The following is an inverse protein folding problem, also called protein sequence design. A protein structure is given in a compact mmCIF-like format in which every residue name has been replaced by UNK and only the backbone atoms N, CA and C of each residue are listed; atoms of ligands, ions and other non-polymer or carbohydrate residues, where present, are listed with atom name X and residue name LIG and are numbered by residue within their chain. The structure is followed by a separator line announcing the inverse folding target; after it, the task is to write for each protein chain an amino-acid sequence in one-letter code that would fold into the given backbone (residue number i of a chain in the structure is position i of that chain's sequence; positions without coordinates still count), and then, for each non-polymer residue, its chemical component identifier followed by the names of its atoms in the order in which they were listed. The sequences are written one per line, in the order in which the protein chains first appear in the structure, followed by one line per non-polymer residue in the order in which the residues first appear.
data_IF_751571820867
#
_entry.id   IF_751571820867
#
_cell.length_a   1.000
_cell.length_b   1.000
_cell.length_c   1.000
_cell.angle_alpha   90.00
_cell.angle_beta   90.00
_cell.angle_gamma   90.00
#
_symmetry.space_group_name_H-M   'P 1'
#
loop_
_entity.id
_entity.type
_entity.pdbx_description
1 polymer ?
#
# COMPACT_ATOMS: atom_id res chain seq x y z
N UNK A 1 21.99 0.79 40.43
CA UNK A 1 21.99 1.54 39.44
C UNK A 1 20.04 1.30 39.30
N UNK A 2 19.05 1.87 39.34
CA UNK A 2 17.76 1.69 38.94
C UNK A 2 17.58 2.75 38.11
N UNK A 3 17.48 1.98 37.01
CA UNK A 3 17.00 3.43 35.51
C UNK A 3 15.16 3.03 35.05
N UNK A 4 14.47 4.34 35.80
CA UNK A 4 13.58 5.09 35.20
C UNK A 4 12.31 3.24 34.63
N UNK A 5 12.28 2.45 35.64
CA UNK A 5 11.63 1.23 34.66
C UNK A 5 9.78 1.52 34.31
N UNK A 6 9.20 2.43 34.50
CA UNK A 6 7.83 3.00 34.24
C UNK A 6 8.10 3.87 32.87
N UNK A 7 8.59 4.62 32.43
CA UNK A 7 9.38 5.04 31.38
C UNK A 7 9.44 4.26 30.36
N UNK A 8 10.13 3.58 30.22
CA UNK A 8 10.62 2.22 29.51
C UNK A 8 9.33 1.30 29.06
N UNK A 9 8.59 0.58 30.37
CA UNK A 9 7.44 0.49 30.56
C UNK A 9 6.35 1.51 29.24
N UNK A 10 6.52 2.94 29.48
CA UNK A 10 5.56 3.52 28.73
C UNK A 10 5.76 3.05 27.33
N UNK A 11 7.22 3.76 27.02
CA UNK A 11 7.51 3.78 25.72
C UNK A 11 7.30 2.45 24.77
N UNK A 12 7.87 1.69 25.27
CA UNK A 12 7.89 0.28 25.32
C UNK A 12 5.76 -0.15 24.62
N UNK A 13 5.12 0.30 25.25
CA UNK A 13 3.67 -0.18 25.24
C UNK A 13 3.17 0.33 23.46
N UNK A 14 3.98 1.29 23.07
CA UNK A 14 3.75 1.88 21.56
C UNK A 14 2.43 3.31 22.35
N UNK A 15 1.77 3.26 22.85
CA UNK A 15 0.69 4.46 22.96
C UNK A 15 1.42 5.41 23.23
N UNK A 16 2.38 6.29 23.85
CA UNK A 16 2.87 7.40 22.94
C UNK A 16 3.14 7.74 21.87
N UNK A 17 4.19 6.69 21.42
CA UNK A 17 4.07 6.85 19.52
C UNK A 17 2.57 6.81 18.74
N UNK A 18 1.42 6.38 19.49
CA UNK A 18 0.50 6.26 18.65
C UNK A 18 -0.46 7.71 18.69
N UNK A 19 -0.53 8.00 20.42
CA UNK A 19 -0.76 9.21 20.45
C UNK A 19 0.24 10.24 19.51
N UNK A 20 1.44 10.96 19.47
CA UNK A 20 2.02 11.21 18.53
C UNK A 20 1.86 11.58 17.50
N UNK A 21 1.48 10.39 16.82
CA UNK A 21 1.44 10.23 15.39
C UNK A 21 -0.40 10.61 14.79
N UNK A 22 -1.07 10.14 15.87
CA UNK A 22 -2.82 10.72 15.98
C UNK A 22 -2.67 12.39 15.87
N UNK A 23 -2.06 12.87 16.51
CA UNK A 23 -2.03 14.54 16.84
C UNK A 23 -1.23 14.91 15.67
N UNK A 24 -0.14 14.72 14.95
CA UNK A 24 0.55 14.74 13.64
C UNK A 24 -0.78 14.58 12.88
N UNK A 25 -1.38 13.88 12.44
CA UNK A 25 -2.13 13.43 11.82
C UNK A 25 -3.66 14.64 12.14
N UNK A 26 -4.38 14.59 13.00
CA UNK A 26 -5.09 16.06 13.20
C UNK A 26 -4.81 17.07 12.58
N UNK A 27 -2.93 17.59 12.86
CA UNK A 27 -2.68 18.96 12.26
C UNK A 27 -2.53 18.52 10.80
N UNK A 28 -2.69 17.81 10.29
CA UNK A 28 -2.97 17.14 8.48
C UNK A 28 -4.15 17.46 8.34
N UNK A 29 -5.18 18.10 9.26
CA UNK A 29 -6.76 18.09 8.95
C UNK A 29 -7.22 16.82 8.90
N UNK A 30 -6.19 15.84 9.48
CA UNK A 30 -7.16 14.19 9.39
C UNK A 30 -8.12 14.05 10.04
N UNK A 31 -9.62 13.51 10.44
CA UNK A 31 -9.73 13.38 11.52
C UNK A 31 -9.76 11.67 11.81
N UNK A 32 -9.05 11.66 13.18
CA UNK A 32 -8.58 10.67 13.47
C UNK A 32 -8.98 9.90 14.96
N UNK A 33 -9.29 8.42 15.15
CA UNK A 33 -9.52 7.36 15.66
C UNK A 33 -8.78 6.76 16.18
N UNK A 34 -8.65 6.23 17.29
CA UNK A 34 -8.09 5.06 17.95
C UNK A 34 -8.54 3.50 17.75
N UNK A 35 -7.59 2.51 17.47
CA UNK A 35 -8.21 1.27 17.68
C UNK A 35 -9.32 0.86 17.15
N UNK A 36 -8.90 0.57 15.80
CA UNK A 36 -10.25 0.25 14.92
C UNK A 36 -10.00 -1.32 14.89
N UNK A 37 -11.51 -2.01 14.95
CA UNK A 37 -11.46 -3.30 15.13
C UNK A 37 -11.67 -4.14 14.09
N UNK A 38 -11.58 -5.51 14.11
CA UNK A 38 -12.03 -6.37 13.11
C UNK A 38 -11.99 -7.71 13.63
N UNK A 39 -12.75 -8.60 13.25
CA UNK A 39 -12.83 -9.96 13.58
C UNK A 39 -12.37 -10.76 12.19
N UNK A 40 -11.49 -11.80 12.81
CA UNK A 40 -10.54 -12.67 12.11
C UNK A 40 -10.49 -14.09 13.16
N UNK A 41 -10.39 -15.41 12.74
CA UNK A 41 -10.04 -16.41 13.20
C UNK A 41 -8.52 -16.48 13.65
N UNK A 42 -8.17 -17.21 14.99
CA UNK A 42 -6.87 -17.04 15.10
C UNK A 42 -5.88 -18.33 14.21
N UNK A 43 -4.68 -18.73 15.10
CA UNK A 43 -4.30 -20.00 14.61
C UNK A 43 -4.82 -21.14 14.88
N UNK A 44 -5.81 -21.49 15.69
CA UNK A 44 -7.07 -22.18 16.04
C UNK A 44 -8.28 -22.36 15.28
N UNK A 45 -8.29 -21.79 14.40
CA UNK A 45 -9.43 -21.05 14.04
C UNK A 45 -10.82 -20.29 14.93
N UNK A 46 -10.46 -20.00 16.10
CA UNK A 46 -11.62 -19.39 16.85
C UNK A 46 -11.53 -17.98 16.22
N UNK A 47 -12.49 -17.53 16.25
CA UNK A 47 -12.95 -15.78 16.11
C UNK A 47 -12.34 -15.04 17.18
N UNK A 48 -11.29 -14.18 16.82
CA UNK A 48 -10.95 -13.46 17.91
C UNK A 48 -11.01 -11.58 16.91
N UNK A 49 -11.22 -10.93 17.96
CA UNK A 49 -10.80 -9.52 17.80
C UNK A 49 -9.27 -9.01 17.97
N UNK A 50 -8.65 -8.46 16.63
CA UNK A 50 -7.70 -8.03 16.61
C UNK A 50 -8.14 -6.32 16.21
N UNK A 51 -6.97 -5.41 15.55
CA UNK A 51 -6.73 -3.98 15.50
C UNK A 51 -5.79 -3.59 14.85
N UNK A 52 -6.10 -2.69 14.56
CA UNK A 52 -4.68 -1.40 14.15
C UNK A 52 -4.80 -0.59 14.64
N UNK A 53 -3.48 0.25 15.00
CA UNK A 53 -3.28 1.29 16.27
C UNK A 53 -4.60 3.17 15.82
N UNK A 54 -4.42 3.50 14.30
CA UNK A 54 -4.86 4.48 13.84
C UNK A 54 -5.88 4.27 13.06
N UNK A 55 -7.46 4.70 12.98
CA UNK A 55 -7.80 4.88 11.87
C UNK A 55 -8.09 6.56 11.08
N UNK A 56 -7.90 7.05 10.01
CA UNK A 56 -7.55 8.63 9.90
C UNK A 56 -8.41 8.86 8.19
N UNK A 57 -9.40 9.79 8.56
CA UNK A 57 -10.07 10.40 7.55
C UNK A 57 -9.13 11.14 6.84
N UNK A 58 -9.20 11.63 5.39
CA UNK A 58 -8.41 12.68 5.25
C UNK A 58 -9.50 13.42 3.77
N UNK A 59 -10.37 14.17 4.16
CA UNK A 59 -11.65 14.34 3.01
C UNK A 59 -11.12 15.71 2.17
N UNK A 60 -10.47 15.42 1.10
CA UNK A 60 -10.62 16.20 -0.04
C UNK A 60 -11.58 16.28 -0.74
N UNK A 61 -12.96 16.60 -1.24
CA UNK A 61 -13.43 16.39 -2.48
C UNK A 61 -12.94 16.60 -3.39
N UNK A 62 -13.34 16.15 -4.33
CA UNK A 62 -14.36 14.92 -4.08
C UNK A 62 -13.53 13.65 -4.23
N UNK A 63 -12.51 13.69 -3.05
CA UNK A 63 -11.74 12.53 -2.38
C UNK A 63 -11.99 12.32 -1.14
N UNK A 64 -12.30 11.18 -0.60
CA UNK A 64 -12.12 10.55 0.82
C UNK A 64 -10.89 9.61 1.11
N UNK A 65 -9.42 10.01 1.93
CA UNK A 65 -8.65 9.00 1.88
C UNK A 65 -8.86 8.51 3.34
N UNK A 66 -8.76 7.26 3.75
CA UNK A 66 -9.39 6.80 4.74
C UNK A 66 -7.43 6.13 4.70
N UNK A 67 -6.82 6.34 6.37
CA UNK A 67 -5.74 6.20 6.49
C UNK A 67 -5.63 5.42 7.09
N UNK A 68 -5.63 3.64 6.95
CA UNK A 68 -4.76 2.79 8.21
C UNK A 68 -3.37 2.40 8.64
N UNK A 69 -3.07 3.25 10.08
CA UNK A 69 -1.94 3.43 10.68
C UNK A 69 -1.57 2.34 11.61
N UNK A 70 -0.95 1.44 11.70
CA UNK A 70 0.21 1.04 12.46
C UNK A 70 1.41 1.52 13.25
N UNK A 71 1.35 1.67 14.27
CA UNK A 71 2.28 2.13 14.69
C UNK A 71 3.46 1.56 15.25
N UNK A 72 4.62 1.27 15.36
CA UNK A 72 5.84 0.53 15.74
C UNK A 72 6.56 1.21 16.38
N UNK A 73 6.57 1.91 17.80
CA UNK A 73 7.70 2.06 18.64
C UNK A 73 8.72 1.06 18.40
N UNK A 74 9.99 1.65 18.55
CA UNK A 74 11.35 0.71 18.29
C UNK A 74 12.65 1.85 18.90
N UNK A 75 13.20 0.93 19.84
CA UNK A 75 14.40 1.60 20.62
C UNK A 75 15.19 1.97 19.42
N UNK A 76 16.28 3.06 19.73
CA UNK A 76 17.12 3.46 18.83
C UNK A 76 18.06 3.13 18.35
N UNK A 77 18.50 1.60 18.82
CA UNK A 77 19.15 0.53 18.36
C UNK A 77 18.71 -0.08 17.51
N UNK A 78 17.49 -0.48 16.70
CA UNK A 78 16.56 -0.99 16.09
C UNK A 78 16.52 -0.48 14.50
N UNK A 79 16.88 -1.41 13.70
CA UNK A 79 17.22 -1.13 12.26
C UNK A 79 16.25 -1.80 11.43
N UNK A 80 15.22 -0.92 10.32
CA UNK A 80 14.79 -2.11 9.94
C UNK A 80 15.28 -2.35 8.01
N UNK A 81 15.67 -2.85 7.71
CA UNK A 81 16.43 -3.25 6.59
C UNK A 81 15.47 -3.62 5.25
N UNK A 82 15.37 -3.19 3.98
CA UNK A 82 14.38 -3.44 3.39
C UNK A 82 15.32 -4.29 1.77
N UNK A 83 14.49 -5.44 1.46
CA UNK A 83 15.02 -5.54 -0.08
C UNK A 83 14.92 -4.73 -1.19
N UNK A 84 15.35 -4.19 -1.98
CA UNK A 84 15.07 -3.30 -3.27
C UNK A 84 13.62 -3.85 -3.82
N UNK A 85 13.33 -3.16 -4.92
CA UNK A 85 12.27 -3.52 -6.06
C UNK A 85 12.24 -2.13 -6.96
N UNK A 86 12.34 -2.77 -8.18
CA UNK A 86 11.46 -1.74 -9.31
C UNK A 86 9.97 -1.25 -8.84
N UNK A 87 9.76 -0.26 -9.67
CA UNK A 87 8.29 -0.02 -9.79
C UNK A 87 7.85 -0.73 -11.46
N UNK A 88 6.78 -0.81 -11.93
CA UNK A 88 6.70 -1.71 -12.96
C UNK A 88 6.71 -2.63 -13.06
N UNK A 89 7.02 -3.40 -14.53
CA UNK A 89 7.43 -4.96 -14.96
C UNK A 89 5.94 -5.86 -14.38
N UNK A 90 6.25 -6.89 -14.69
CA UNK A 90 5.49 -7.99 -14.49
C UNK A 90 4.68 -7.81 -13.19
N UNK A 91 5.28 -7.04 -11.95
CA UNK A 91 3.89 -7.35 -10.59
C UNK A 91 3.59 -6.04 -10.49
N UNK A 92 3.24 -4.92 -11.89
CA UNK A 92 2.75 -4.33 -11.96
C UNK A 92 1.98 -3.34 -10.50
N UNK A 93 3.26 -2.99 -9.57
CA UNK A 93 3.35 -2.10 -8.89
C UNK A 93 3.49 -0.36 -9.65
N UNK A 94 2.80 -0.36 -9.52
CA UNK A 94 2.81 1.76 -9.94
C UNK A 94 3.11 2.76 -8.59
N UNK A 95 3.61 4.12 -8.97
CA UNK A 95 4.15 5.05 -7.90
C UNK A 95 2.74 4.87 -6.99
N UNK A 96 2.10 4.92 -7.15
CA UNK A 96 0.34 5.36 -6.68
C UNK A 96 -0.48 3.86 -5.97
N UNK A 97 0.05 2.92 -6.55
CA UNK A 97 -0.59 1.58 -6.24
C UNK A 97 -1.05 1.83 -4.43
N UNK A 98 -0.45 2.11 -3.69
CA UNK A 98 -0.73 2.50 -2.43
C UNK A 98 -1.49 3.34 -1.62
N UNK A 99 -2.49 3.94 -2.93
CA UNK A 99 -3.96 4.52 -2.79
C UNK A 99 -5.20 3.64 -2.58
N UNK A 100 -4.90 2.58 -3.09
CA UNK A 100 -6.38 1.66 -3.47
C UNK A 100 -7.11 2.06 -3.88
N UNK A 101 -7.17 3.50 -4.79
CA UNK A 101 -8.60 3.33 -5.15
C UNK A 101 -9.27 2.98 -5.84
N UNK A 102 -10.80 3.24 -5.34
CA UNK A 102 -11.84 2.58 -5.55
C UNK A 102 -12.63 3.24 -6.05
N UNK A 103 -12.36 3.08 -7.54
CA UNK A 103 -13.26 4.08 -8.49
C UNK A 103 -14.09 3.16 -9.24
N UNK A 104 -14.09 1.82 -9.33
CA UNK A 104 -15.03 0.84 -10.26
C UNK A 104 -16.72 1.12 -10.40
N UNK A 105 -17.12 1.52 -8.67
CA UNK A 105 -18.53 2.59 -8.78
C UNK A 105 -18.69 3.61 -7.95
N UNK A 106 -17.67 4.49 -8.32
CA UNK A 106 -17.81 5.95 -8.28
C UNK A 106 -18.54 6.76 -9.56
N UNK A 107 -19.12 7.33 -9.78
CA UNK A 107 -19.34 8.74 -10.93
C UNK A 107 -18.01 9.01 -11.65
N UNK A 108 -16.91 9.04 -11.16
CA UNK A 108 -15.66 9.67 -11.98
C UNK A 108 -14.61 8.59 -11.20
N UNK A 109 -13.62 8.33 -12.47
CA UNK A 109 -12.57 6.81 -12.52
C UNK A 109 -11.39 8.39 -12.21
N UNK A 110 -11.02 7.31 -11.49
CA UNK A 110 -9.38 7.82 -11.01
C UNK A 110 -8.45 7.98 -12.00
N UNK A 111 -7.92 9.38 -12.56
CA UNK A 111 -7.18 9.87 -14.00
C UNK A 111 -6.18 8.97 -13.73
N UNK A 112 -5.62 8.31 -12.85
CA UNK A 112 -3.98 8.40 -12.91
C UNK A 112 -3.20 7.03 -12.97
N UNK A 113 -4.42 5.92 -12.86
CA UNK A 113 -4.03 4.19 -12.97
C UNK A 113 -2.59 3.92 -12.58
N UNK A 114 -1.62 3.38 -13.95
CA UNK A 114 -0.40 3.41 -13.57
C UNK A 114 0.78 4.36 -14.21
N UNK A 115 -0.10 5.22 -14.20
CA UNK A 115 1.13 6.28 -14.68
C UNK A 115 1.47 8.09 -14.26
N UNK A 116 1.39 7.61 -12.83
CA UNK A 116 1.75 8.43 -12.19
C UNK A 116 3.24 8.69 -12.06
N UNK A 117 3.96 10.26 -12.79
CA UNK A 117 5.39 10.04 -13.30
C UNK A 117 5.92 10.31 -11.62
N UNK A 118 5.16 10.77 -10.40
CA UNK A 118 6.44 10.84 -9.30
C UNK A 118 6.08 9.59 -8.25
N UNK A 119 7.40 9.38 -7.90
CA UNK A 119 7.24 8.37 -6.59
C UNK A 119 7.22 9.18 -5.38
N UNK A 120 6.38 8.52 -4.37
CA UNK A 120 6.18 8.95 -3.24
C UNK A 120 7.96 8.66 -2.40
N UNK A 121 8.19 7.13 -2.45
CA UNK A 121 9.65 6.26 -1.91
C UNK A 121 9.98 5.95 -3.09
N UNK A 122 11.23 4.97 -2.75
CA UNK A 122 11.43 3.78 -3.13
C UNK A 122 10.95 2.86 -2.89
N UNK A 123 10.49 1.46 -4.10
CA UNK A 123 9.98 0.11 -3.77
C UNK A 123 10.49 -0.85 -3.46
N UNK A 124 9.99 -1.77 -2.22
CA UNK A 124 10.82 -2.84 -1.51
C UNK A 124 10.27 -4.04 -1.61
N UNK A 125 10.46 -5.10 -1.78
CA UNK A 125 9.85 -6.19 -1.49
C UNK A 125 9.68 -6.93 -0.13
N UNK A 126 10.58 -6.37 0.51
CA UNK A 126 10.39 -7.44 1.86
C UNK A 126 11.19 -6.36 2.93
N UNK A 127 11.24 -6.94 4.20
CA UNK A 127 11.98 -6.30 4.92
C UNK A 127 12.02 -7.26 6.17
N UNK A 128 13.37 -6.78 7.09
CA UNK A 128 13.93 -7.89 8.18
C UNK A 128 14.37 -6.37 9.26
N UNK A 129 13.68 -6.71 10.77
CA UNK A 129 14.09 -5.69 11.78
C UNK A 129 15.38 -6.42 12.42
N UNK A 130 16.49 -5.70 12.59
CA UNK A 130 17.78 -5.68 13.23
C UNK A 130 17.88 -5.06 14.43
N UNK A 131 17.88 -6.16 15.28
CA UNK A 131 18.56 -5.86 16.87
C UNK A 131 19.70 -6.02 17.25
N UNK A 132 20.04 -5.70 18.63
CA UNK A 132 21.09 -6.27 19.31
C UNK A 132 21.18 -7.69 19.89
N UNK A 133 20.25 -8.48 19.66
CA UNK A 133 20.07 -9.55 19.88
C UNK A 133 19.99 -10.13 18.52
N UNK A 134 19.96 -9.82 17.64
CA UNK A 134 20.00 -10.87 15.91
C UNK A 134 18.32 -10.06 15.66
N UNK A 135 18.42 -10.94 14.33
CA UNK A 135 17.33 -10.47 13.41
C UNK A 135 15.84 -10.73 13.76
N UNK A 136 14.57 -10.26 13.61
CA UNK A 136 13.48 -10.61 13.89
C UNK A 136 12.84 -9.63 12.78
N UNK A 137 12.10 -11.50 12.15
CA UNK A 137 11.69 -11.26 10.91
C UNK A 137 10.29 -11.15 10.71
N UNK A 138 9.52 -10.84 12.34
CA UNK A 138 8.00 -11.39 12.61
C UNK A 138 7.37 -9.92 12.85
N UNK A 139 8.58 -8.86 13.14
CA UNK A 139 7.84 -7.08 13.52
C UNK A 139 7.56 -6.80 12.68
N UNK A 140 7.93 -6.65 11.39
CA UNK A 140 7.25 -6.16 9.91
C UNK A 140 6.12 -6.77 9.15
N UNK A 141 6.09 -8.47 9.48
CA UNK A 141 5.29 -9.23 8.76
C UNK A 141 3.99 -9.14 9.64
N UNK A 142 3.97 -8.68 10.95
CA UNK A 142 2.90 -8.82 12.18
C UNK A 142 2.47 -7.42 11.20
N UNK A 143 2.70 -6.47 11.83
CA UNK A 143 2.58 -5.16 11.31
C UNK A 143 1.22 -4.96 9.82
N UNK A 144 2.19 -5.43 8.94
CA UNK A 144 1.57 -5.74 7.37
C UNK A 144 0.44 -6.66 7.54
N UNK A 145 0.37 -7.91 8.51
CA UNK A 145 -0.44 -8.56 8.84
C UNK A 145 -1.90 -8.25 9.62
N UNK A 146 -1.93 -7.50 10.22
CA UNK A 146 -2.80 -6.37 10.96
C UNK A 146 -3.45 -5.38 9.94
N UNK A 147 -2.55 -4.62 9.23
CA UNK A 147 -3.16 -3.57 8.15
C UNK A 147 -3.93 -5.47 7.09
N UNK A 148 -3.89 -5.72 6.28
CA UNK A 148 -3.81 -6.28 5.40
C UNK A 148 -5.28 -7.29 5.51
N UNK A 149 -5.71 -7.79 6.95
CA UNK A 149 -6.48 -8.41 7.46
C UNK A 149 -7.67 -7.46 7.43
N UNK A 150 -7.57 -5.73 7.82
CA UNK A 150 -8.74 -4.94 7.88
C UNK A 150 -8.89 -4.51 6.14
N UNK A 151 -8.09 -4.54 5.63
CA UNK A 151 -8.15 -3.99 4.57
C UNK A 151 -9.22 -4.48 3.95
N UNK A 152 -9.86 -5.66 3.58
CA UNK A 152 -10.33 -5.99 3.05
C UNK A 152 -12.11 -5.51 3.18
N UNK A 153 -12.01 -5.24 4.39
CA UNK A 153 -13.18 -4.52 5.19
C UNK A 153 -13.59 -2.76 4.78
N UNK A 154 -12.57 -2.29 4.53
CA UNK A 154 -12.17 -1.41 4.61
C UNK A 154 -12.68 -0.62 3.02
N UNK A 155 -12.31 -1.69 1.98
CA UNK A 155 -12.57 -1.79 0.93
C UNK A 155 -14.39 -1.69 0.42
N UNK A 156 -14.68 -2.78 1.38
CA UNK A 156 -16.14 -3.09 1.02
C UNK A 156 -16.78 -1.84 1.47
N UNK A 157 -16.59 -1.32 2.72
CA UNK A 157 -17.14 -0.41 3.29
C UNK A 157 -16.84 0.99 2.31
N UNK A 158 -16.43 1.46 1.86
CA UNK A 158 -15.66 2.27 0.81
C UNK A 158 -16.80 2.37 -0.35
N UNK A 159 -17.45 0.90 -0.62
CA UNK A 159 -17.53 0.86 -2.32
C UNK A 159 -19.41 0.97 -1.75
N UNK A 160 -19.65 0.27 -0.38
CA UNK A 160 -21.02 0.97 0.67
C UNK A 160 -20.98 2.39 0.43
N UNK A 161 -20.47 3.12 0.44
CA UNK A 161 -20.84 4.69 0.57
C UNK A 161 -20.60 5.05 -0.71
N UNK A 162 -20.04 4.30 -1.78
CA UNK A 162 -20.21 4.86 -3.32
C UNK A 162 -21.80 3.93 -3.57
N UNK A 163 -22.18 3.50 -3.48
CA UNK A 163 -23.47 2.57 -3.92
C UNK A 163 -24.99 3.04 -3.24
N UNK A 164 -24.60 3.19 -1.72
CA UNK A 164 -25.70 3.89 -1.14
C UNK A 164 -25.40 5.74 -0.69
N UNK A 165 -26.49 6.02 -0.81
CA UNK A 165 -26.21 7.61 -1.36
C UNK A 165 -26.13 7.64 0.80
N UNK A 166 -25.15 7.37 1.10
CA UNK A 166 -25.21 7.56 2.48
C UNK A 166 -24.35 9.18 2.94
N UNK A 167 -23.79 9.46 2.09
CA UNK A 167 -23.39 10.58 1.98
C UNK A 167 -23.70 11.90 1.12
N UNK A 168 -23.70 13.28 0.93
CA UNK A 168 -24.60 14.27 0.53
C UNK A 168 -23.47 14.46 -0.89
N UNK A 169 -22.29 13.92 -1.23
CA UNK A 169 -21.57 14.59 -2.05
C UNK A 169 -21.39 12.65 -2.24
N UNK A 170 -20.54 12.37 -4.08
CA UNK A 170 -20.12 11.15 -4.24
C UNK A 170 -19.02 11.64 -4.56
N UNK A 171 -18.34 10.80 -3.48
CA UNK A 171 -17.11 10.47 -3.21
C UNK A 171 -16.30 9.24 -3.59
N UNK A 172 -15.04 9.84 -4.62
CA UNK A 172 -13.52 8.67 -4.92
C UNK A 172 -13.30 8.27 -3.73
N UNK A 173 -12.92 7.22 -3.16
CA UNK A 173 -12.45 6.31 -1.91
C UNK A 173 -11.28 6.19 -2.55
N UNK A 174 -10.50 6.13 -1.15
CA UNK A 174 -8.64 5.69 -1.38
C UNK A 174 -8.65 4.97 0.20
N UNK A 175 -7.96 3.76 0.12
CA UNK A 175 -7.27 3.35 1.18
C UNK A 175 -6.38 3.08 1.31
N UNK A 176 -5.56 3.76 2.40
CA UNK A 176 -3.99 3.71 2.63
C UNK A 176 -3.11 3.00 3.86
N UNK A 177 -2.76 1.78 3.56
CA UNK A 177 -2.39 1.09 4.65
C UNK A 177 -0.78 1.76 5.01
N UNK A 178 -0.36 2.28 6.11
CA UNK A 178 0.43 2.93 6.80
C UNK A 178 1.24 2.30 7.77
N UNK A 179 2.41 1.71 7.85
CA UNK A 179 3.44 1.52 9.05
C UNK A 179 4.15 2.70 9.24
N UNK A 180 3.44 3.24 10.63
CA UNK A 180 4.63 4.03 11.13
C UNK A 180 5.45 3.48 12.28
N UNK A 181 7.07 4.20 11.99
CA UNK A 181 7.94 3.58 13.13
C UNK A 181 8.97 4.57 13.42
N UNK A 182 9.62 4.01 14.74
CA UNK A 182 10.60 5.19 15.00
C UNK A 182 11.82 4.50 14.95
N UNK A 183 12.16 3.07 13.92
CA UNK A 183 13.11 2.64 13.39
C UNK A 183 13.51 3.38 12.19
N UNK A 184 14.83 3.57 12.13
CA UNK A 184 15.33 3.95 10.96
C UNK A 184 14.94 2.64 9.97
N UNK A 185 14.79 3.43 8.42
CA UNK A 185 14.85 2.28 7.50
C UNK A 185 15.84 2.66 6.55
N UNK A 186 16.15 1.41 6.34
CA UNK A 186 17.60 1.14 4.83
C UNK A 186 17.16 0.65 4.38
N UNK A 187 17.33 0.95 2.93
CA UNK A 187 17.11 -0.17 1.65
C UNK A 187 18.48 -0.49 0.95
N UNK A 188 18.78 -1.92 0.96
CA UNK A 188 19.83 -2.83 0.22
C UNK A 188 20.47 -1.61 -1.30
N UNK A 189 21.51 -1.40 -1.69
CA UNK A 189 21.44 -1.02 -2.91
C UNK A 189 21.37 -1.97 -3.89
N UNK A 190 21.19 -1.87 -5.03
CA UNK A 190 20.97 -3.02 -6.09
C UNK A 190 22.12 -3.70 -6.13
N UNK A 191 22.08 -5.19 -6.74
CA UNK A 191 23.06 -5.59 -6.70
C UNK A 191 23.85 -6.82 -5.83
N UNK A 192 23.46 -6.02 -4.82
CA UNK A 192 24.53 -6.59 -3.81
C UNK A 192 24.57 -8.06 -2.97
N UNK A 193 25.46 -8.76 -3.46
CA UNK A 193 25.90 -9.94 -2.97
C UNK A 193 26.49 -10.62 -1.48
N UNK A 194 25.64 -12.03 -2.01
CA UNK A 194 26.13 -12.65 -0.24
C UNK A 194 27.55 -12.41 0.53
N UNK A 195 28.84 -12.99 -1.21
CA UNK A 195 29.84 -11.83 -0.57
C UNK A 195 30.27 -10.60 0.01
N UNK A 196 29.68 -9.66 -0.59
CA UNK A 196 29.24 -8.38 -0.06
C UNK A 196 28.91 -8.04 1.54
N UNK A 197 27.85 -9.09 1.35
CA UNK A 197 27.50 -8.54 3.07
C UNK A 197 28.81 -9.06 3.90
N UNK A 198 28.54 -10.47 3.40
CA UNK A 198 30.01 -11.13 4.44
C UNK A 198 31.25 -10.15 4.76
N UNK A 199 31.63 -9.65 3.38
CA UNK A 199 33.08 -8.55 3.53
C UNK A 199 32.69 -7.54 4.18
N UNK A 200 31.33 -6.87 4.47
CA UNK A 200 30.97 -5.37 4.72
C UNK A 200 31.58 -5.13 6.50
N UNK A 201 32.05 -4.24 6.37
CA UNK A 201 32.26 -3.43 7.50
C UNK A 201 31.07 -3.06 8.48
N UNK A 202 30.41 -2.38 7.44
CA UNK A 202 29.29 -1.61 8.44
C UNK A 202 27.68 -1.76 7.43
N UNK A 203 26.78 -1.69 7.96
CA UNK A 203 24.96 -1.58 7.23
C UNK A 203 25.20 -0.60 6.32
N UNK A 204 26.01 0.70 6.60
CA UNK A 204 26.54 1.85 5.76
C UNK A 204 26.73 1.74 4.28
N UNK A 205 27.67 0.41 3.92
CA UNK A 205 28.86 0.52 3.05
C UNK A 205 27.07 -0.59 1.90
N UNK A 206 26.60 -1.37 2.49
CA UNK A 206 25.27 -1.94 1.62
C UNK A 206 24.49 -1.56 1.49
N UNK A 207 23.91 -0.13 2.10
CA UNK A 207 22.29 0.13 2.31
C UNK A 207 22.47 1.67 1.95
N UNK A 208 21.33 2.09 1.33
CA UNK A 208 20.76 3.65 1.51
C UNK A 208 20.31 3.57 2.60
N UNK A 209 20.15 5.06 3.54
CA UNK A 209 19.52 5.20 4.58
C UNK A 209 17.97 6.05 3.63
N UNK A 210 16.73 5.55 4.00
CA UNK A 210 15.73 5.96 4.00
C UNK A 210 14.20 6.48 4.84
N UNK A 211 13.65 7.47 4.69
CA UNK A 211 12.41 7.53 5.76
C UNK A 211 11.20 7.48 5.49
N UNK A 212 11.10 6.87 4.32
CA UNK A 212 9.77 6.31 3.76
C UNK A 212 10.07 5.10 2.66
N UNK A 213 9.46 3.95 2.35
CA UNK A 213 9.39 2.63 1.30
C UNK A 213 8.40 2.41 0.94
N UNK A 214 7.84 2.18 0.05
CA UNK A 214 6.95 1.48 -0.27
C UNK A 214 6.79 0.04 -0.52
N UNK A 215 6.41 -0.84 0.00
CA UNK A 215 6.77 -2.54 0.34
C UNK A 215 5.46 -2.95 -0.42
N UNK A 216 5.72 -3.57 -1.42
CA UNK A 216 4.98 -4.16 -1.93
C UNK A 216 4.45 -5.49 -1.01
N UNK A 217 3.15 -5.93 -1.49
CA UNK A 217 2.73 -7.09 -0.44
C UNK A 217 1.74 -7.78 -1.56
N UNK A 218 1.78 -9.29 -1.00
CA UNK A 218 1.15 -9.77 -2.38
C UNK A 218 0.69 -10.77 -0.91
N UNK A 219 -0.80 -11.38 -1.38
CA UNK A 219 -2.11 -11.87 -0.37
C UNK A 219 -1.70 -13.17 -0.54
N UNK A 220 -1.28 -13.94 0.48
CA UNK A 220 -1.30 -15.03 0.63
C UNK A 220 -2.94 -16.13 0.58
N UNK A 221 -3.13 -17.01 0.50
CA UNK A 221 -4.03 -18.32 0.22
C UNK A 221 -5.87 -17.56 0.91
N UNK A 222 -4.97 -17.94 2.43
CA UNK A 222 -6.04 -17.73 3.43
C UNK A 222 -6.67 -15.96 3.81
N UNK A 223 -5.29 -15.11 3.46
CA UNK A 223 -6.20 -13.57 3.43
C UNK A 223 -7.16 -13.27 2.28
N UNK A 224 -6.63 -14.47 0.67
CA UNK A 224 -7.51 -14.09 -0.16
C UNK A 224 -8.78 -14.56 0.09
N UNK A 225 -8.73 -15.42 1.01
CA UNK A 225 -10.29 -16.02 1.29
C UNK A 225 -10.75 -15.38 2.77
N UNK A 226 -10.11 -14.91 3.10
CA UNK A 226 -10.69 -13.74 3.84
C UNK A 226 -11.44 -12.77 3.31
N UNK A 227 -10.60 -12.09 2.60
CA UNK A 227 -11.24 -10.95 1.96
C UNK A 227 -12.22 -11.37 0.37
N UNK A 228 -12.31 -12.67 -0.03
CA UNK A 228 -13.71 -13.00 -0.63
C UNK A 228 -14.65 -12.89 0.06
N UNK A 229 -15.28 -13.27 1.79
CA UNK A 229 -15.73 -13.61 2.44
C UNK A 229 -16.54 -12.06 2.67
N UNK A 230 -15.78 -10.93 2.86
CA UNK A 230 -16.17 -9.88 2.97
C UNK A 230 -16.94 -9.49 1.67
N UNK A 231 -16.54 -9.48 0.89
CA UNK A 231 -16.96 -9.33 -0.84
C UNK A 231 -18.03 -10.15 -1.26
N UNK A 232 -17.88 -11.12 -0.97
CA UNK A 232 -19.35 -12.01 -1.17
C UNK A 232 -20.43 -11.98 -0.28
N UNK A 233 -20.41 -11.15 1.06
CA UNK A 233 -21.44 -10.46 1.59
C UNK A 233 -22.23 -9.01 1.21
N UNK A 234 -21.12 -8.13 0.78
CA UNK A 234 -21.41 -7.29 0.12
C UNK A 234 -22.04 -7.16 -1.09
N UNK A 235 -21.45 -8.10 -2.17
CA UNK A 235 -22.63 -8.62 -3.08
C UNK A 235 -23.87 -9.08 -2.86
N UNK A 236 -24.09 -10.12 -1.87
CA UNK A 236 -25.19 -10.59 -1.38
C UNK A 236 -26.01 -9.70 -0.89
N UNK A 237 -26.07 -8.79 -0.01
CA UNK A 237 -26.19 -7.85 0.60
C UNK A 237 -27.13 -6.19 -0.09
N UNK A 238 -26.30 -5.59 -1.40
CA UNK A 238 -26.43 -4.71 -2.15
C UNK A 238 -26.57 -5.19 -3.80
N UNK A 239 -26.65 -6.14 -4.31
CA UNK A 239 -26.07 -6.55 -5.10
C UNK A 239 -27.06 -5.35 -6.90
N UNK A 240 -28.23 -5.27 -5.81
CA UNK A 240 -28.87 -3.95 -7.09
C UNK A 240 -28.33 -2.94 -7.12
N UNK A 241 -27.26 -2.22 -5.84
CA UNK A 241 -27.07 -1.42 -5.82
C UNK A 241 -25.39 -0.64 -6.59
N UNK A 242 -24.81 -2.45 -6.40
CA UNK A 242 -23.60 -2.92 -7.11
C UNK A 242 -23.52 -3.00 -8.72
N UNK A 243 -24.90 -3.54 -9.13
CA UNK A 243 -24.92 -3.10 -10.64
C UNK A 243 -25.21 -2.49 -11.03
N UNK A 244 -26.07 -1.22 -10.69
CA UNK A 244 -26.26 -0.07 -11.17
C UNK A 244 -25.71 1.26 -11.39
N UNK A 245 -24.50 1.30 -10.00
CA UNK A 245 -23.35 1.85 -9.72
C UNK A 245 -22.04 1.38 -10.42
N UNK A 246 -22.38 0.52 -11.00
CA UNK A 246 -20.90 -0.09 -11.84
C UNK A 246 -20.39 0.02 -13.12
N UNK A 247 -19.36 0.91 -13.71
CA UNK A 247 -18.53 1.64 -14.13
C UNK A 247 -18.02 1.24 -15.31
N UNK A 248 -17.48 -0.12 -14.98
CA UNK A 248 -16.70 -0.95 -16.04
C UNK A 248 -17.47 -2.07 -17.18
N UNK A 249 -17.20 -1.93 -18.29
CA UNK A 249 -17.96 -2.44 -19.17
C UNK A 249 -17.18 -4.20 -19.85
N UNK A 250 -16.22 -4.42 -19.17
CA UNK A 250 -15.75 -5.57 -19.24
C UNK A 250 -15.56 -6.90 -18.84
N UNK A 251 -15.83 -6.40 -17.58
CA UNK A 251 -16.15 -7.82 -16.56
C UNK A 251 -18.00 -7.67 -15.59
N UNK A 252 -18.51 -8.77 -15.12
CA UNK A 252 -19.27 -8.52 -14.10
C UNK A 252 -19.22 -8.40 -12.98
N UNK A 253 -20.02 -7.60 -11.99
CA UNK A 253 -19.46 -7.48 -10.89
C UNK A 253 -19.06 -8.46 -9.87
N UNK A 254 -19.50 -9.14 -10.02
CA UNK A 254 -19.21 -10.81 -9.10
C UNK A 254 -17.88 -11.18 -9.79
N UNK A 255 -17.73 -11.05 -11.18
CA UNK A 255 -16.06 -11.41 -11.12
C UNK A 255 -15.17 -9.87 -10.96
N UNK A 256 -15.52 -8.91 -10.75
CA UNK A 256 -14.33 -7.89 -10.19
C UNK A 256 -14.16 -8.07 -9.05
N UNK A 257 -15.21 -8.47 -7.79
CA UNK A 257 -15.41 -8.49 -6.54
C UNK A 257 -13.97 -9.42 -6.29
N UNK A 258 -14.49 -10.69 -6.58
CA UNK A 258 -13.58 -12.10 -6.69
C UNK A 258 -11.82 -11.79 -7.10
N UNK A 259 -11.58 -10.51 -8.31
CA UNK A 259 -10.42 -9.90 -8.00
C UNK A 259 -10.19 -9.22 -7.49
N UNK A 260 -10.37 -8.14 -6.86
CA UNK A 260 -10.36 -7.58 -5.70
C UNK A 260 -10.12 -8.04 -4.43
N UNK A 261 -10.71 -9.56 -4.09
CA UNK A 261 -10.15 -10.00 -3.12
C UNK A 261 -8.81 -11.06 -3.38
N UNK A 262 -8.30 -10.83 -4.61
CA UNK A 262 -7.16 -11.61 -4.77
C UNK A 262 -5.93 -10.68 -5.07
N UNK A 263 -6.04 -9.55 -5.89
CA UNK A 263 -4.97 -9.05 -6.26
C UNK A 263 -4.91 -7.05 -5.73
N UNK A 264 -6.09 -6.98 -5.37
CA UNK A 264 -6.77 -5.21 -4.94
C UNK A 264 -6.13 -5.28 -3.69
N UNK A 265 -5.73 -6.00 -2.83
CA UNK A 265 -6.00 -6.21 -0.98
C UNK A 265 -4.59 -6.37 -0.49
N UNK A 266 -3.95 -5.52 0.47
CA UNK A 266 -3.44 -4.33 -0.46
C UNK A 266 -2.49 -4.85 -1.12
N UNK A 267 -2.15 -3.91 -2.47
CA UNK A 267 -1.33 -4.55 -3.25
C UNK A 267 0.62 -4.05 -2.35
N UNK A 268 -0.17 -2.64 -1.99
CA UNK A 268 1.16 -2.07 -1.40
C UNK A 268 1.24 -1.68 -0.16
N UNK A 269 2.35 -1.06 0.86
CA UNK A 269 2.12 -0.59 2.35
C UNK A 269 3.47 0.29 2.28
N UNK A 270 2.50 1.48 2.70
CA UNK A 270 3.88 2.70 3.13
C UNK A 270 4.35 2.85 4.49
N UNK A 271 5.56 2.71 4.01
CA UNK A 271 6.43 2.59 5.59
C UNK A 271 7.18 3.87 5.79
N UNK A 272 6.66 4.53 6.86
CA UNK A 272 7.17 5.73 7.19
C UNK A 272 8.08 6.02 8.31
N UNK A 273 9.68 6.52 8.57
CA UNK A 273 9.96 6.11 9.86
C UNK A 273 9.67 7.80 10.01
N UNK A 274 9.48 7.83 11.34
CA UNK A 274 9.69 9.30 12.01
C UNK A 274 10.90 9.41 12.60
N UNK A 275 11.56 8.55 12.68
CA UNK A 275 13.27 8.58 13.74
C UNK A 275 14.05 9.75 13.70
N UNK A 276 13.26 11.01 12.65
CA UNK A 276 14.24 11.97 12.57
C UNK A 276 13.23 13.32 12.17
N UNK A 277 12.24 13.36 12.87
CA UNK A 277 11.06 14.02 12.57
C UNK A 277 10.07 13.75 11.74
N UNK A 278 9.09 14.55 11.42
CA UNK A 278 7.69 14.29 10.77
C UNK A 278 7.68 14.38 8.87
N UNK A 279 9.45 14.76 8.41
CA UNK A 279 9.35 15.24 6.77
C UNK A 279 8.89 14.23 5.91
N UNK A 280 8.85 13.16 6.13
CA UNK A 280 8.71 11.76 5.67
C UNK A 280 6.99 11.87 5.13
N UNK A 281 6.32 11.87 6.34
CA UNK A 281 4.93 12.75 6.25
C UNK A 281 4.50 13.68 5.64
N UNK A 282 4.91 14.45 5.78
CA UNK A 282 4.54 15.94 5.07
C UNK A 282 4.92 15.48 3.95
N UNK A 283 5.73 14.70 3.33
CA UNK A 283 6.11 14.58 1.60
C UNK A 283 4.77 14.05 1.44
N UNK A 284 4.40 12.49 2.22
CA UNK A 284 3.40 12.01 2.02
C UNK A 284 2.20 12.35 1.66
N UNK A 285 1.86 13.41 2.42
CA UNK A 285 0.56 14.44 2.11
C UNK A 285 0.81 15.32 1.09
N UNK A 286 2.02 15.95 0.69
CA UNK A 286 2.12 16.70 -0.29
C UNK A 286 2.20 15.78 -1.70
N UNK A 287 2.19 14.78 -1.68
CA UNK A 287 2.26 13.30 -2.70
C UNK A 287 0.85 13.47 -2.74
N UNK A 288 0.16 13.24 -2.00
CA UNK A 288 -1.08 12.51 -1.80
C UNK A 288 -2.09 14.37 -2.55
N UNK A 289 -2.05 14.87 -1.67
CA UNK A 289 -2.47 16.80 -2.32
C UNK A 289 -2.14 16.46 -3.65
N UNK A 290 -1.09 16.52 -4.40
CA UNK A 290 -0.70 16.59 -5.53
C UNK A 290 -1.49 15.68 -6.87
N UNK A 291 -1.31 14.13 -6.14
CA UNK A 291 -1.94 13.43 -7.12
C UNK A 291 -3.66 13.88 -6.89
N UNK A 292 -4.33 14.16 -6.19
CA UNK A 292 -5.83 14.35 -5.77
C UNK A 292 -6.16 15.76 -6.31
N UNK A 293 -5.66 16.31 -6.61
CA UNK A 293 -5.56 17.78 -7.32
C UNK A 293 -4.23 18.15 -8.09
N UNK A 294 -3.95 17.74 -9.17
CA UNK A 294 -2.74 17.94 -9.66
C UNK A 294 -2.56 18.76 -10.58
N UNK A 295 -1.59 19.72 -10.40
CA UNK A 295 -1.35 20.95 -11.26
C UNK A 295 -1.20 21.07 -12.54
N UNK A 296 -1.16 21.93 -13.03
CA UNK A 296 -1.58 21.82 -14.76
C UNK A 296 -0.61 21.44 -15.54
N UNK A 297 0.68 21.85 -14.34
CA UNK A 297 2.43 21.27 -14.65
C UNK A 297 2.17 19.71 -14.92
N UNK A 298 1.53 19.38 -14.01
CA UNK A 298 1.73 17.87 -13.59
C UNK A 298 1.03 17.23 -14.66
N UNK A 299 -0.18 17.51 -14.74
CA UNK A 299 -0.83 17.56 -16.18
C UNK A 299 -0.18 17.27 -17.17
N UNK A 300 0.70 18.36 -17.71
CA UNK A 300 1.43 18.73 -18.51
C UNK A 300 2.43 16.85 -18.73
N UNK A 301 3.15 16.41 -17.99
CA UNK A 301 4.39 15.76 -17.63
C UNK A 301 3.26 14.38 -17.47
N UNK A 302 2.33 13.88 -17.19
CA UNK A 302 1.18 12.65 -17.02
C UNK A 302 0.90 12.67 -19.04
N UNK A 303 0.52 13.94 -19.74
CA UNK A 303 0.17 13.72 -20.86
C UNK A 303 1.18 13.44 -21.88
N UNK A 304 2.37 14.03 -21.34
CA UNK A 304 3.70 13.69 -22.44
C UNK A 304 4.27 12.32 -22.13
N UNK A 305 4.29 11.70 -20.55
CA UNK A 305 4.11 9.95 -20.43
C UNK A 305 3.22 9.12 -21.48
N UNK A 306 1.91 9.32 -21.12
CA UNK A 306 1.04 8.96 -22.35
C UNK A 306 1.34 9.09 -23.11
N UNK A 307 1.76 10.08 -24.11
CA UNK A 307 2.25 9.74 -25.68
C UNK A 307 3.47 9.45 -25.77
N UNK A 308 4.72 9.24 -24.90
CA UNK A 308 5.43 8.90 -25.11
C UNK A 308 5.33 7.06 -25.15
N UNK A 309 4.50 6.68 -24.10
CA UNK A 309 3.60 5.28 -23.96
C UNK A 309 3.28 4.72 -25.49
N UNK A 310 2.51 5.54 -25.74
CA UNK A 310 1.40 5.03 -26.94
C UNK A 310 1.98 4.91 -28.05
N UNK A 311 3.19 5.69 -28.03
CA UNK A 311 4.13 5.76 -29.25
C UNK A 311 5.32 4.32 -29.25
N UNK A 312 5.67 4.49 -28.18
CA UNK A 312 6.38 2.43 -27.91
C UNK A 312 5.74 1.23 -27.96
N UNK A 313 4.36 1.26 -27.66
CA UNK A 313 3.45 -0.08 -28.09
C UNK A 313 2.62 0.68 -29.91
N UNK A 314 2.36 1.21 -30.25
CA UNK A 314 2.68 1.87 -31.47
C UNK A 314 3.75 0.98 -32.25
N UNK A 315 4.95 1.31 -31.81
CA UNK A 315 6.20 0.60 -32.53
C UNK A 315 6.56 -0.68 -32.38
N UNK A 316 6.09 -1.25 -30.80
CA UNK A 316 5.95 -2.73 -30.64
C UNK A 316 5.27 -3.69 -31.45
N UNK A 317 3.88 -2.69 -31.90
CA UNK A 317 2.98 -3.83 -32.31
C UNK A 317 3.35 -3.53 -34.01
N UNK A 318 3.82 -2.70 -34.51
CA UNK A 318 4.21 -2.30 -35.90
C UNK A 318 5.43 -3.59 -36.09
N UNK A 319 5.93 -3.81 -35.37
CA UNK A 319 7.10 -4.91 -35.30
C UNK A 319 6.71 -6.10 -35.10
N UNK A 320 5.73 -6.49 -34.32
CA UNK A 320 4.67 -7.99 -33.80
C UNK A 320 4.21 -7.87 -35.50
N UNK A 321 3.65 -6.91 -36.04
CA UNK A 321 2.38 -7.21 -37.27
C UNK A 321 3.56 -7.97 -38.73
N UNK A 322 5.20 -6.77 -38.74
CA UNK A 322 5.66 -7.05 -39.48
C UNK A 322 6.74 -8.48 -39.47
N UNK A 323 7.34 -8.77 -38.00
CA UNK A 323 7.02 -10.52 -37.66
C UNK A 323 6.50 -11.57 -38.67
N UNK A 324 5.03 -11.05 -38.19
CA UNK A 324 3.89 -12.13 -38.50
C UNK A 324 3.88 -11.86 -39.70
N UNK A 325 4.02 -10.98 -40.45
CA UNK A 325 4.30 -10.79 -41.88
C UNK A 325 5.21 -11.54 -42.43
N UNK A 326 6.38 -11.57 -42.03
CA UNK A 326 7.66 -12.22 -42.41
C UNK A 326 7.78 -14.06 -42.23
N UNK A 327 6.41 -14.33 -41.49
CA UNK A 327 6.02 -15.72 -41.39
C UNK A 327 7.63 -16.27 -39.90
N UNK A 328 7.89 -15.58 -38.92
CA UNK A 328 8.73 -15.53 -38.39
C UNK A 328 7.57 -15.97 -37.08
N UNK A 329 7.52 -17.14 -36.63
CA UNK A 329 7.15 -17.41 -35.70
C UNK A 329 7.48 -17.09 -34.07
N UNK A 330 6.28 -16.59 -33.69
CA UNK A 330 6.51 -16.17 -32.21
C UNK A 330 6.55 -17.96 -31.34
N UNK A 331 6.82 -18.19 -30.73
CA UNK A 331 6.99 -19.57 -30.23
C UNK A 331 7.96 -19.00 -28.38
N UNK A 332 7.25 -18.34 -27.64
CA UNK A 332 8.48 -18.51 -26.20
C UNK A 332 7.51 -20.45 -26.03
N UNK A 333 8.32 -21.04 -25.40
CA UNK A 333 8.67 -22.19 -25.44
C UNK A 333 7.49 -23.00 -24.74
N UNK A 334 6.86 -23.70 -24.58
CA UNK A 334 6.14 -25.17 -23.91
C UNK A 334 7.98 -25.61 -24.19
N UNK A 335 8.27 -25.53 -23.11
CA UNK A 335 9.14 -26.62 -21.91
C UNK A 335 8.51 -27.61 -21.63
N UNK A 336 8.50 -29.00 -21.91
CA UNK A 336 8.02 -29.80 -20.94
C UNK A 336 9.16 -30.35 -20.44
N UNK A 337 8.44 -30.69 -19.21
CA UNK A 337 9.04 -31.53 -17.85
C UNK A 337 8.06 -32.34 -17.00
#
# INVERSE_FOLDING_TARGET
MGSDSWKDALLSSGLPFENDVARYLDEKECITGFESTYLRPDENKLQRQFSFDIHASYVKPPNFVTLMVECKYRHPTVKWVFIPREYGGHDELYPNTFLHTQDDFAPDTFPFGGSFPRQLAPACSKGIELTSNGPNQKSIAQAVAQLTYAFGQQVTDSIEHQVLPLLPERLLFHVVPIIATTAPLFRLKEDITLEAIRGADSLATLTTAESCVVLRHTPGVELIEHNARAFDRLYREHKKELMAAYTRSSQDVATRLSIMSQVDCPGAIVVISVAHGWDAFDRFFEYVKEVLNPSDALWGEIRAEHEKFKKITETIERAARERKAKGEVDYPGKQGG
#
